data_IF_044559887446
#
_entry.id   IF_044559887446
#
_cell.length_a   1.000
_cell.length_b   1.000
_cell.length_c   1.000
_cell.angle_alpha   90.00
_cell.angle_beta   90.00
_cell.angle_gamma   90.00
#
_symmetry.space_group_name_H-M   'P 1'
#
loop_
_entity.id
_entity.type
_entity.pdbx_description
1 polymer ?
#
# COMPACT_ATOMS: atom_id res chain seq x y z
N UNK A 1 32.79 -15.75 -0.64
CA UNK A 1 31.29 -15.12 -0.45
C UNK A 1 31.06 -13.66 -0.43
N UNK A 2 31.38 -13.17 -1.98
CA UNK A 2 31.51 -11.70 -1.67
C UNK A 2 30.62 -11.05 -1.41
N UNK A 3 30.90 -9.74 -0.73
CA UNK A 3 30.20 -8.68 -0.47
C UNK A 3 29.01 -8.25 -1.51
N UNK A 4 29.64 -8.63 -2.95
CA UNK A 4 28.81 -8.01 -4.14
C UNK A 4 27.54 -9.21 -4.41
N UNK A 5 27.57 -10.80 -4.33
CA UNK A 5 26.60 -11.67 -4.34
C UNK A 5 25.62 -11.50 -3.10
N UNK A 6 25.96 -10.36 -1.82
CA UNK A 6 25.33 -10.24 -1.20
C UNK A 6 24.46 -9.06 -1.31
N UNK A 7 25.20 -8.27 -2.04
CA UNK A 7 24.59 -6.96 -2.33
C UNK A 7 23.16 -7.29 -3.37
N UNK A 8 23.90 -7.72 -4.94
CA UNK A 8 22.95 -8.82 -5.57
C UNK A 8 21.46 -9.62 -4.97
N UNK A 9 22.04 -10.20 -4.02
CA UNK A 9 20.89 -10.76 -3.45
C UNK A 9 20.28 -10.14 -2.37
N UNK A 10 20.46 -8.84 -2.17
CA UNK A 10 19.57 -7.80 -1.22
C UNK A 10 18.77 -6.95 -2.44
N UNK A 11 19.47 -6.85 -3.61
CA UNK A 11 18.92 -5.97 -4.64
C UNK A 11 17.29 -6.87 -5.33
N UNK A 12 17.97 -8.44 -5.46
CA UNK A 12 16.59 -8.99 -5.58
C UNK A 12 15.83 -9.56 -5.27
N UNK A 13 15.71 -9.25 -3.71
CA UNK A 13 14.93 -9.26 -2.47
C UNK A 13 14.32 -8.20 -2.61
N UNK A 14 14.89 -6.96 -2.61
CA UNK A 14 14.08 -5.53 -2.19
C UNK A 14 13.01 -5.60 -3.04
N UNK A 15 11.83 -5.84 -2.87
CA UNK A 15 10.82 -5.57 -3.95
C UNK A 15 10.84 -3.72 -3.91
N UNK A 16 11.10 -3.27 -4.98
CA UNK A 16 11.66 -1.55 -4.68
C UNK A 16 10.49 -0.47 -4.58
N UNK A 17 9.31 -1.39 -4.20
CA UNK A 17 8.28 -0.83 -3.97
C UNK A 17 8.16 0.22 -2.69
N UNK A 18 8.61 1.45 -2.74
CA UNK A 18 8.92 2.65 -1.85
C UNK A 18 7.50 2.73 -0.70
N UNK A 19 8.06 2.50 0.36
CA UNK A 19 6.78 2.47 1.32
C UNK A 19 5.72 3.69 1.25
N UNK A 20 4.53 3.46 1.59
CA UNK A 20 3.60 4.04 1.88
C UNK A 20 3.33 5.23 2.93
N UNK A 21 4.77 4.71 3.44
CA UNK A 21 5.08 6.64 4.34
C UNK A 21 6.01 7.29 4.01
N UNK A 22 6.37 7.25 2.32
CA UNK A 22 7.43 8.13 2.20
C UNK A 22 6.99 9.18 1.59
N UNK A 23 7.87 10.60 1.64
CA UNK A 23 7.09 11.47 1.56
C UNK A 23 7.44 11.71 -0.01
N UNK A 24 6.94 12.17 -1.01
CA UNK A 24 6.66 12.30 -2.48
C UNK A 24 7.69 13.64 -2.45
N UNK A 25 9.05 14.06 -2.90
CA UNK A 25 9.87 14.79 -3.04
C UNK A 25 9.26 15.91 -3.96
N UNK A 26 8.41 15.13 -4.97
CA UNK A 26 8.00 16.09 -6.56
C UNK A 26 6.77 16.76 -5.99
N UNK A 27 5.96 16.87 -4.79
CA UNK A 27 4.92 17.97 -5.14
C UNK A 27 5.34 19.11 -4.50
N UNK A 28 6.58 19.22 -3.69
CA UNK A 28 6.67 20.54 -2.66
C UNK A 28 7.97 21.38 -2.96
N UNK A 29 8.46 20.93 -4.54
CA UNK A 29 9.27 22.17 -4.88
C UNK A 29 10.81 21.76 -4.03
N UNK A 30 11.19 20.71 -3.65
CA UNK A 30 12.15 20.53 -2.43
C UNK A 30 13.23 20.65 -3.64
N UNK A 31 14.76 21.15 -2.71
CA UNK A 31 15.83 21.60 -3.69
C UNK A 31 16.19 19.96 -4.33
N UNK A 32 16.09 18.82 -3.67
CA UNK A 32 16.30 17.73 -4.17
C UNK A 32 15.46 17.06 -5.42
N UNK A 33 14.46 17.95 -6.40
CA UNK A 33 13.46 16.76 -6.78
C UNK A 33 14.09 15.82 -7.62
N UNK A 34 15.27 16.97 -8.36
CA UNK A 34 15.94 16.05 -9.80
C UNK A 34 16.73 15.24 -9.16
N UNK A 35 17.39 14.78 -8.08
CA UNK A 35 17.92 13.89 -7.46
C UNK A 35 16.86 12.64 -7.19
N UNK A 36 15.59 12.77 -7.04
CA UNK A 36 14.55 12.25 -6.67
C UNK A 36 14.01 11.49 -7.72
N UNK A 37 13.95 12.45 -8.77
CA UNK A 37 13.22 11.68 -10.11
C UNK A 37 14.51 10.84 -10.38
N UNK A 38 15.76 11.16 -10.60
CA UNK A 38 16.63 10.72 -11.23
C UNK A 38 16.94 9.41 -10.14
N UNK A 39 16.73 9.30 -9.05
CA UNK A 39 16.77 7.70 -8.14
C UNK A 39 15.21 7.04 -8.41
N UNK A 40 14.42 7.63 -8.05
CA UNK A 40 12.99 6.94 -9.11
C UNK A 40 13.00 6.31 -10.58
N UNK A 41 14.13 6.57 -11.47
CA UNK A 41 14.05 6.08 -12.62
C UNK A 41 15.23 5.02 -12.45
N UNK A 42 16.18 5.83 -12.41
CA UNK A 42 17.03 4.54 -11.80
C UNK A 42 16.71 2.99 -11.36
N UNK A 43 16.33 3.20 -10.29
CA UNK A 43 16.07 1.69 -9.43
C UNK A 43 14.44 1.36 -9.78
N UNK A 44 13.25 2.26 -10.49
CA UNK A 44 12.64 1.54 -11.44
C UNK A 44 11.54 1.72 -10.03
N UNK A 45 11.48 2.57 -9.38
CA UNK A 45 10.26 2.49 -8.33
C UNK A 45 9.13 2.66 -7.92
N UNK A 46 8.10 1.82 -7.95
CA UNK A 46 6.62 2.18 -7.92
C UNK A 46 6.52 3.07 -7.25
N UNK A 47 5.89 3.51 -7.17
CA UNK A 47 6.16 4.84 -6.22
C UNK A 47 4.15 5.11 -6.00
N UNK A 48 3.45 5.36 -5.29
CA UNK A 48 1.75 5.06 -4.72
C UNK A 48 1.86 6.00 -4.48
N UNK A 49 1.73 7.43 -5.00
CA UNK A 49 1.15 8.83 -4.36
C UNK A 49 0.05 8.87 -3.96
N UNK A 50 -0.76 8.54 -2.95
CA UNK A 50 -2.06 9.14 -2.21
C UNK A 50 -2.47 10.56 -2.06
N UNK A 51 -1.85 11.62 -2.75
CA UNK A 51 -2.10 12.61 -2.65
C UNK A 51 -3.13 13.84 -4.10
N UNK A 52 -2.69 12.25 -4.50
CA UNK A 52 -4.16 12.75 -6.13
C UNK A 52 -5.42 12.40 -5.73
N UNK A 53 -6.34 11.95 -4.58
CA UNK A 53 -7.64 11.66 -4.14
C UNK A 53 -7.50 12.90 -3.80
N UNK A 54 -7.55 13.79 -3.29
CA UNK A 54 -7.58 15.02 -3.06
C UNK A 54 -8.59 15.87 -4.37
N UNK A 55 -8.05 15.49 -5.48
CA UNK A 55 -8.51 16.46 -6.73
C UNK A 55 -9.60 16.28 -7.64
N UNK A 56 -10.32 14.41 -6.94
CA UNK A 56 -11.29 14.30 -7.70
C UNK A 56 -12.80 14.61 -6.86
N UNK A 57 -13.37 15.57 -7.05
CA UNK A 57 -15.46 15.66 -6.19
C UNK A 57 -16.02 14.54 -6.80
N UNK A 58 -15.38 13.68 -7.38
CA UNK A 58 -16.53 12.92 -8.35
C UNK A 58 -16.55 11.75 -7.18
N UNK A 59 -17.52 11.66 -6.45
CA UNK A 59 -17.24 10.39 -5.52
C UNK A 59 -17.50 9.07 -5.82
N UNK A 60 -17.01 8.51 -7.40
CA UNK A 60 -16.64 7.51 -8.05
C UNK A 60 -15.30 7.16 -8.09
N UNK A 61 -14.58 6.37 -6.80
CA UNK A 61 -13.35 5.58 -7.18
C UNK A 61 -13.03 4.77 -8.14
N UNK A 62 -12.10 5.63 -9.03
CA UNK A 62 -11.65 4.34 -9.93
C UNK A 62 -11.27 2.79 -9.83
N UNK A 63 -11.67 1.48 -10.34
CA UNK A 63 -11.25 0.40 -10.19
C UNK A 63 -10.38 0.10 -10.04
N UNK A 64 -9.11 0.69 -11.28
CA UNK A 64 -7.87 0.58 -11.23
C UNK A 64 -7.15 1.23 -9.99
N UNK A 65 -7.49 2.04 -9.11
CA UNK A 65 -7.06 2.58 -8.37
C UNK A 65 -7.54 1.87 -6.96
N UNK A 66 -8.66 1.56 -6.63
CA UNK A 66 -8.94 0.31 -5.78
C UNK A 66 -8.17 -0.98 -5.73
N UNK A 67 -7.98 -1.06 -7.13
CA UNK A 67 -7.00 -2.64 -7.11
C UNK A 67 -5.78 -2.78 -6.94
N UNK A 68 -4.71 -1.21 -7.28
CA UNK A 68 -3.49 -0.49 -6.72
C UNK A 68 -3.78 -0.67 -5.69
N UNK A 69 -4.71 -0.04 -4.62
CA UNK A 69 -4.97 0.18 -3.42
C UNK A 69 -4.54 -1.21 -2.78
N UNK A 70 -5.15 -2.13 -3.01
CA UNK A 70 -6.08 -3.72 -2.66
C UNK A 70 -4.41 -4.37 -2.69
N UNK A 71 -3.96 -4.52 -3.80
CA UNK A 71 -2.41 -4.70 -4.26
C UNK A 71 -1.34 -4.20 -2.86
N UNK A 72 -1.27 -3.10 -2.76
CA UNK A 72 -0.55 -2.32 -1.92
C UNK A 72 -0.73 -2.89 -0.57
N UNK A 73 -1.86 -2.98 0.16
CA UNK A 73 -2.26 -3.78 1.47
C UNK A 73 -2.10 -5.22 1.67
N UNK A 74 -2.41 -5.81 0.43
CA UNK A 74 -1.94 -7.29 0.81
C UNK A 74 -0.63 -7.62 0.42
N UNK A 75 0.02 -6.83 -0.04
CA UNK A 75 2.07 -6.86 -0.28
C UNK A 75 2.40 -6.68 1.43
N UNK A 76 2.12 -5.34 1.50
CA UNK A 76 2.45 -5.16 3.61
C UNK A 76 1.80 -5.65 4.22
N UNK A 77 0.88 -6.47 4.10
CA UNK A 77 0.37 -7.17 5.22
C UNK A 77 0.50 -9.00 5.33
N UNK A 78 1.33 -9.20 3.39
CA UNK A 78 1.61 -10.62 3.29
C UNK A 78 0.45 -11.27 3.30
N UNK A 79 -0.79 -11.15 2.68
CA UNK A 79 -1.63 -11.35 2.78
C UNK A 79 -1.95 -12.49 1.35
N UNK A 80 -1.62 -12.31 0.09
CA UNK A 80 -1.25 -13.37 -0.65
C UNK A 80 -1.01 -14.73 -0.35
N UNK A 81 -1.68 -15.86 -1.24
CA UNK A 81 -1.43 -16.89 -0.55
C UNK A 81 -0.66 -17.68 -1.26
N UNK A 82 -0.64 -17.35 -3.12
CA UNK A 82 0.72 -17.91 -3.62
C UNK A 82 1.67 -16.91 -4.34
N UNK A 83 2.60 -17.02 -4.98
CA UNK A 83 3.93 -16.62 -5.22
C UNK A 83 3.55 -16.34 -6.54
N UNK A 84 3.05 -17.16 -7.10
CA UNK A 84 2.33 -17.36 -8.91
C UNK A 84 1.72 -16.44 -8.97
N UNK A 85 1.76 -15.14 -9.83
CA UNK A 85 1.29 -14.01 -10.66
C UNK A 85 -0.30 -13.87 -10.90
N UNK A 86 -0.59 -14.62 -11.38
CA UNK A 86 -2.16 -15.41 -11.82
C UNK A 86 -3.10 -15.49 -10.44
N UNK A 87 -2.27 -16.16 -9.87
CA UNK A 87 -3.71 -16.51 -8.44
C UNK A 87 -3.80 -15.50 -7.55
N UNK A 88 -2.36 -14.19 -7.81
CA UNK A 88 -2.53 -13.02 -6.49
C UNK A 88 -3.38 -11.76 -7.69
N UNK A 89 -3.81 -12.10 -8.63
CA UNK A 89 -4.33 -11.28 -9.78
C UNK A 89 -6.27 -11.89 -9.27
N UNK A 90 -6.20 -12.98 -9.74
CA UNK A 90 -7.67 -13.71 -9.20
C UNK A 90 -8.08 -13.04 -7.62
N UNK A 91 -6.70 -13.49 -6.61
CA UNK A 91 -6.77 -13.28 -5.48
C UNK A 91 -7.89 -12.02 -4.86
N UNK A 92 -7.31 -10.83 -5.92
CA UNK A 92 -7.77 -9.39 -5.86
C UNK A 92 -9.37 -9.29 -6.30
N UNK A 93 -9.43 -10.18 -7.31
CA UNK A 93 -10.48 -9.62 -8.18
C UNK A 93 -11.61 -10.24 -7.45
N UNK A 94 -11.72 -11.52 -6.71
CA UNK A 94 -12.83 -12.01 -5.43
C UNK A 94 -12.78 -11.14 -4.64
N UNK A 95 -11.99 -10.55 -4.12
CA UNK A 95 -11.92 -9.76 -2.86
C UNK A 95 -12.55 -8.44 -3.57
N UNK A 96 -12.20 -7.88 -4.18
CA UNK A 96 -13.14 -6.34 -4.95
C UNK A 96 -14.30 -6.64 -4.90
N UNK A 97 -14.65 -8.21 -5.95
CA UNK A 97 -16.29 -8.48 -6.09
C UNK A 97 -17.10 -8.42 -4.81
N UNK A 98 -16.16 -8.94 -3.50
CA UNK A 98 -16.52 -9.15 -2.28
C UNK A 98 -16.91 -7.93 -1.45
N UNK A 99 -15.86 -6.82 -1.50
CA UNK A 99 -15.73 -5.77 -0.66
C UNK A 99 -16.34 -4.54 -1.69
N UNK A 100 -16.38 -4.43 -2.87
CA UNK A 100 -16.00 -3.48 -3.99
C UNK A 100 -17.14 -1.82 -3.39
N UNK A 101 -18.17 -2.05 -2.58
CA UNK A 101 -18.69 -1.07 -1.63
C UNK A 101 -17.96 -0.78 -0.62
N UNK A 102 -16.73 -1.00 0.00
CA UNK A 102 -15.88 -0.47 1.01
C UNK A 102 -14.87 0.67 0.36
N UNK A 103 -15.11 1.84 0.54
CA UNK A 103 -14.17 2.54 0.29
C UNK A 103 -12.73 2.38 1.00
N UNK A 104 -11.90 2.12 0.38
CA UNK A 104 -10.39 1.84 0.61
C UNK A 104 -9.60 2.93 0.51
N UNK A 105 -9.65 4.04 0.95
CA UNK A 105 -9.21 5.64 1.82
C UNK A 105 -8.08 5.30 2.12
N UNK A 106 -6.74 5.96 1.98
CA UNK A 106 -5.25 6.24 2.34
C UNK A 106 -5.41 6.21 4.11
N UNK A 107 -6.64 6.56 4.88
CA UNK A 107 -6.61 6.35 6.35
C UNK A 107 -7.17 5.52 6.44
N UNK A 108 -8.21 4.57 6.08
CA UNK A 108 -8.45 3.17 6.49
C UNK A 108 -7.63 1.89 6.10
N UNK A 109 -6.32 2.33 5.03
CA UNK A 109 -5.27 1.67 4.75
C UNK A 109 -4.65 1.62 5.57
N UNK A 110 -4.15 3.00 6.30
CA UNK A 110 -3.43 3.20 7.14
C UNK A 110 -3.57 2.79 8.76
N UNK A 111 -4.70 2.60 9.28
CA UNK A 111 -5.91 2.11 9.91
C UNK A 111 -5.39 0.09 10.23
N UNK A 112 -5.75 -0.37 8.79
CA UNK A 112 -5.70 -1.72 8.80
C UNK A 112 -4.15 -2.12 8.99
N UNK A 113 -3.38 -1.50 8.27
CA UNK A 113 -1.96 -1.84 8.76
C UNK A 113 -1.31 -1.65 9.82
N UNK A 114 -1.62 -0.41 10.92
CA UNK A 114 -1.58 -0.19 12.20
C UNK A 114 -2.45 -1.66 12.98
N UNK A 115 -3.60 -1.83 13.00
CA UNK A 115 -4.21 -3.03 13.78
C UNK A 115 -3.48 -4.16 12.95
N UNK A 116 -3.07 -4.30 12.08
CA UNK A 116 -2.35 -5.97 11.38
C UNK A 116 -0.93 -6.11 12.60
N UNK A 117 -0.15 -5.05 12.20
CA UNK A 117 1.36 -5.21 12.99
C UNK A 117 1.12 -5.30 14.25
N UNK A 118 -0.11 -4.39 14.66
CA UNK A 118 0.12 -4.44 16.57
C UNK A 118 -0.60 -6.30 16.63
N UNK A 119 -1.46 -6.69 16.01
CA UNK A 119 -1.48 -8.28 16.46
C UNK A 119 -0.59 -9.39 16.28
N UNK A 120 -0.07 -8.72 15.12
CA UNK A 120 1.07 -9.60 14.81
C UNK A 120 2.43 -9.40 15.61
N UNK A 121 2.54 -8.65 16.71
CA UNK A 121 3.39 -7.87 17.50
C UNK A 121 2.81 -8.38 18.80
N UNK A 122 1.63 -9.18 19.32
CA UNK A 122 0.62 -9.65 20.05
C UNK A 122 0.58 -8.40 20.79
N UNK A 123 0.54 -7.20 20.91
CA UNK A 123 0.33 -6.12 21.50
C UNK A 123 -1.08 -6.04 21.64
N UNK A 124 -1.92 -5.83 22.71
CA UNK A 124 -3.48 -5.87 22.27
C UNK A 124 -4.11 -4.46 21.53
N UNK A 125 -4.97 -4.56 20.80
CA UNK A 125 -5.87 -3.50 19.99
C UNK A 125 -7.41 -3.61 20.79
N UNK A 126 -7.52 -2.14 21.30
CA UNK A 126 -8.41 -1.58 21.33
C UNK A 126 -8.81 -0.37 20.64
N UNK A 127 -10.08 -0.20 19.62
CA UNK A 127 -10.33 0.69 18.78
C UNK A 127 -11.33 1.04 19.49
N UNK A 128 -11.55 2.55 19.50
CA UNK A 128 -12.58 3.60 20.38
C UNK A 128 -13.08 4.62 19.08
N UNK A 129 -14.49 4.66 19.40
CA UNK A 129 -14.86 6.04 18.57
C UNK A 129 -15.91 5.90 19.05
N UNK A 130 -17.06 6.83 17.95
CA UNK A 130 -18.39 7.24 18.43
C UNK A 130 -19.21 6.21 17.90
N UNK A 131 -20.31 5.92 17.53
CA UNK A 131 -21.47 4.89 16.67
C UNK A 131 -21.67 5.62 15.39
N UNK A 132 -21.58 4.60 14.29
CA UNK A 132 -21.40 5.30 12.99
C UNK A 132 -20.15 5.32 12.47
N UNK A 133 -18.84 5.27 13.35
CA UNK A 133 -17.46 5.84 12.61
C UNK A 133 -16.74 4.88 11.78
N UNK A 134 -17.69 4.01 11.48
CA UNK A 134 -17.03 2.85 10.69
C UNK A 134 -16.35 1.77 10.95
N UNK A 135 -16.26 2.13 12.38
CA UNK A 135 -15.04 0.81 12.99
C UNK A 135 -15.41 -0.68 12.76
N UNK A 136 -16.66 -1.25 12.79
CA UNK A 136 -17.38 -2.59 12.58
C UNK A 136 -17.06 -2.65 10.39
N UNK A 137 -17.30 -2.04 9.91
CA UNK A 137 -17.13 -2.25 8.56
C UNK A 137 -15.36 -2.11 8.06
N UNK A 138 -14.53 -1.87 8.80
CA UNK A 138 -13.36 -1.62 8.72
C UNK A 138 -12.81 -2.98 9.15
N UNK A 139 -12.87 -3.61 10.22
CA UNK A 139 -12.50 -5.12 10.59
C UNK A 139 -13.35 -6.40 9.92
N UNK A 140 -13.84 -5.96 8.92
CA UNK A 140 -15.04 -7.24 8.35
C UNK A 140 -14.86 -7.42 6.81
#
# INVERSE_FOLDING_TARGET
TSLDEDLKLMEKKMDHSLSLLSVNFNKKGHPHTDEWKLLVTQYNWKLYTFEDEDSQNDGKENISNQMKKLQLLLQICGGFTSKHEEKREEQMEEILKKHGDYALTFDNILKMVAIFFRIKSGIPVLIMGETGCGKTKLLK
#
